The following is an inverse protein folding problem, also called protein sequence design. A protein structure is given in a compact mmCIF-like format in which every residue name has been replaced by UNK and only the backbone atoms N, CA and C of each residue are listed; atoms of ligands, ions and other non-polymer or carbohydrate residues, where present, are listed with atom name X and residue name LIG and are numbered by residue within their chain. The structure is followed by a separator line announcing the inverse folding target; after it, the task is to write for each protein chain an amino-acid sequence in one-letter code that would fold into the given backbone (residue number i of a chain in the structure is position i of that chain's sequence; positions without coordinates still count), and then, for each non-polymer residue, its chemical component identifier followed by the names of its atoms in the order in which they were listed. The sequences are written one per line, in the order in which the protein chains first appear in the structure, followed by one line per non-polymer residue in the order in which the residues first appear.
data_IF_772563003292
#
_entry.id   IF_772563003292
#
_cell.length_a   1.000
_cell.length_b   1.000
_cell.length_c   1.000
_cell.angle_alpha   90.00
_cell.angle_beta   90.00
_cell.angle_gamma   90.00
#
_symmetry.space_group_name_H-M   'P 1'
#
loop_
_entity.id
_entity.type
_entity.pdbx_description
1 polymer ?
#
# COMPACT_ATOMS: atom_id res chain seq x y z
N UNK A 1 10.19 5.65 4.48
CA UNK A 1 9.66 5.27 3.49
C UNK A 1 10.12 4.97 1.67
N UNK A 2 10.50 3.79 1.43
CA UNK A 2 11.01 3.66 -0.12
C UNK A 2 9.87 3.59 -0.72
N UNK A 3 10.03 2.92 -2.33
CA UNK A 3 8.92 2.64 -3.43
C UNK A 3 8.48 1.04 -2.63
N UNK A 4 8.92 -0.20 -1.75
CA UNK A 4 8.18 -1.19 -1.70
C UNK A 4 7.52 -0.89 -1.03
N UNK A 5 7.74 -0.26 0.48
CA UNK A 5 7.18 0.03 1.58
C UNK A 5 6.04 1.37 1.13
N UNK A 6 5.94 1.74 0.71
CA UNK A 6 4.78 2.91 -0.80
C UNK A 6 4.28 1.49 -0.70
N UNK A 7 4.44 0.78 -1.88
CA UNK A 7 3.40 -0.62 -2.47
C UNK A 7 2.52 -0.78 -1.58
N UNK A 8 3.69 -1.72 -0.73
CA UNK A 8 2.47 -2.27 -0.46
C UNK A 8 1.85 -1.65 1.09
N UNK A 9 2.06 -0.36 1.33
CA UNK A 9 0.96 0.16 2.18
C UNK A 9 0.14 0.76 1.23
N UNK A 10 0.24 0.92 -0.05
CA UNK A 10 -1.07 1.40 -1.42
C UNK A 10 -1.82 0.27 -1.44
N UNK A 11 -1.72 -1.27 -1.33
CA UNK A 11 -2.45 -2.12 -1.63
C UNK A 11 -2.94 -2.75 0.70
N UNK A 12 -2.25 -2.62 1.45
CA UNK A 12 -2.94 -2.80 2.67
C UNK A 12 -1.42 -1.70 3.75
N UNK A 13 -2.45 -1.07 4.22
CA UNK A 13 -1.46 -0.42 4.86
C UNK A 13 -0.72 -0.86 6.19
N UNK A 14 -1.59 -1.55 6.98
CA UNK A 14 -0.85 -2.44 8.15
C UNK A 14 -0.19 -3.20 8.07
N UNK A 15 -0.24 -4.29 6.47
CA UNK A 15 0.86 -4.91 6.39
C UNK A 15 2.07 -4.29 5.88
N UNK A 16 1.89 -2.94 5.15
CA UNK A 16 3.22 -2.27 4.79
C UNK A 16 3.66 -1.48 6.28
N UNK A 17 2.86 -1.23 7.36
CA UNK A 17 3.78 -1.02 8.41
C UNK A 17 4.68 -1.32 8.80
N UNK A 18 4.77 -3.11 8.57
CA UNK A 18 5.64 -4.55 9.01
C UNK A 18 7.06 -3.80 8.54
N UNK A 19 6.98 -3.44 7.07
CA UNK A 19 7.81 -3.01 6.59
C UNK A 19 9.19 -1.36 7.13
N UNK A 20 7.97 -0.60 8.08
CA UNK A 20 8.52 0.34 8.75
C UNK A 20 10.06 -0.30 9.46
N UNK A 21 11.41 0.40 9.31
CA UNK A 21 12.64 0.07 9.64
C UNK A 21 12.95 -1.07 9.74
N UNK A 22 12.19 -2.22 8.89
CA UNK A 22 13.32 -3.47 8.67
C UNK A 22 14.29 -3.04 7.74
N UNK A 23 15.54 -3.81 7.49
CA UNK A 23 16.41 -3.48 6.74
C UNK A 23 16.49 -4.76 5.41
N UNK A 24 16.63 -3.66 4.43
CA UNK A 24 16.23 -4.36 2.97
C UNK A 24 17.51 -5.08 2.88
N UNK A 25 17.61 -6.36 2.40
CA UNK A 25 19.07 -6.86 2.23
C UNK A 25 18.92 -7.79 0.71
N UNK A 26 19.75 -7.95 -0.22
CA UNK A 26 19.35 -8.68 -1.25
C UNK A 26 19.23 -10.29 -0.57
N UNK A 27 18.94 -11.56 -1.50
CA UNK A 27 18.77 -12.92 -1.48
C UNK A 27 17.92 -13.70 -2.56
N UNK A 28 17.72 -14.77 -2.11
CA UNK A 28 17.47 -15.67 -3.23
C UNK A 28 15.42 -15.82 -2.74
N UNK A 29 15.01 -15.08 -2.07
CA UNK A 29 13.65 -15.55 -1.67
C UNK A 29 13.59 -14.26 -0.99
N UNK A 30 12.08 -13.81 -1.08
CA UNK A 30 11.22 -12.98 0.06
C UNK A 30 11.62 -13.87 1.52
N UNK A 31 11.85 -12.99 2.20
CA UNK A 31 11.72 -13.30 3.60
C UNK A 31 11.40 -12.36 4.42
N UNK A 32 10.72 -12.69 5.43
CA UNK A 32 10.59 -11.59 6.61
C UNK A 32 10.95 -11.89 7.73
N UNK A 33 11.65 -11.36 8.82
CA UNK A 33 11.39 -11.20 9.97
C UNK A 33 11.45 -10.01 10.49
N UNK A 34 11.34 -9.62 11.95
CA UNK A 34 11.23 -8.74 12.66
C UNK A 34 12.44 -7.83 11.87
N UNK A 35 13.33 -7.54 11.84
CA UNK A 35 14.42 -6.12 11.81
C UNK A 35 14.89 -6.74 10.06
N UNK A 36 14.33 -7.62 9.62
CA UNK A 36 14.92 -7.44 8.10
C UNK A 36 14.11 -8.23 7.31
N UNK A 37 14.18 -7.74 5.72
CA UNK A 37 13.69 -8.55 5.10
C UNK A 37 14.57 -8.96 3.91
N UNK A 38 14.72 -10.21 3.41
CA UNK A 38 15.72 -10.48 2.13
C UNK A 38 14.62 -10.43 1.19
N UNK A 39 15.21 -9.86 -0.20
CA UNK A 39 14.83 -9.47 -1.61
C UNK A 39 15.36 -10.12 -2.13
N UNK A 40 14.66 -10.67 -3.12
CA UNK A 40 15.22 -11.42 -4.63
C UNK A 40 15.31 -10.36 -5.46
N UNK A 41 15.61 -10.66 -6.75
CA UNK A 41 16.03 -9.88 -8.48
C UNK A 41 14.59 -10.50 -9.05
N UNK A 42 13.92 -9.52 -8.44
CA UNK A 42 12.46 -9.82 -9.96
C UNK A 42 12.02 -8.19 -10.00
N UNK A 43 11.52 -7.96 -10.70
CA UNK A 43 10.50 -6.75 -11.21
C UNK A 43 9.52 -7.14 -10.10
N UNK A 44 9.40 -5.24 -9.99
CA UNK A 44 9.71 -4.39 -8.86
C UNK A 44 7.55 -4.62 -8.92
N UNK A 45 6.85 -4.87 -9.69
CA UNK A 45 5.42 -5.38 -9.49
C UNK A 45 5.70 -6.77 -9.00
N UNK A 46 6.10 -7.53 -9.60
CA UNK A 46 6.60 -8.94 -8.30
C UNK A 46 6.68 -8.58 -7.25
N UNK A 47 7.58 -8.20 -7.03
CA UNK A 47 8.30 -7.92 -5.43
C UNK A 47 7.05 -7.57 -4.63
N UNK A 48 6.62 -6.51 -5.04
CA UNK A 48 5.38 -5.91 -4.37
C UNK A 48 4.25 -6.86 -3.97
N UNK A 49 4.05 -7.80 -4.78
CA UNK A 49 2.78 -8.86 -4.96
C UNK A 49 3.88 -10.08 -3.59
N UNK A 50 4.82 -10.35 -3.81
CA UNK A 50 5.26 -11.38 -3.28
C UNK A 50 5.50 -10.76 -1.73
N UNK A 51 6.36 -9.46 -1.53
CA UNK A 51 6.19 -9.00 -0.45
C UNK A 51 5.01 -8.87 0.64
N UNK A 52 3.76 -8.63 -0.06
CA UNK A 52 2.67 -8.59 0.18
C UNK A 52 1.83 -9.78 1.25
N UNK A 53 2.13 -10.60 0.22
CA UNK A 53 2.07 -12.19 0.43
C UNK A 53 2.83 -12.78 1.63
N UNK A 54 4.15 -12.90 1.18
CA UNK A 54 5.43 -13.14 2.83
C UNK A 54 4.77 -12.32 3.96
N UNK A 55 4.37 -11.01 3.82
CA UNK A 55 3.79 -10.35 4.84
C UNK A 55 2.51 -10.81 5.70
N UNK A 56 1.86 -11.31 4.90
CA UNK A 56 -0.19 -11.17 4.95
C UNK A 56 0.49 -13.11 5.93
N UNK A 57 0.90 -14.09 5.11
CA UNK A 57 1.78 -15.48 5.29
C UNK A 57 2.53 -15.52 6.25
N UNK A 58 3.03 -14.41 7.29
CA UNK A 58 4.00 -14.89 8.43
C UNK A 58 3.08 -14.36 9.39
N UNK A 59 1.72 -13.39 9.65
CA UNK A 59 1.44 -13.11 10.49
C UNK A 59 0.76 -14.12 11.30
N UNK A 60 0.33 -13.77 12.76
CA UNK A 60 -1.00 -15.04 13.33
C UNK A 60 -1.62 -14.82 12.66
N UNK A 61 -2.68 -16.02 13.23
CA UNK A 61 -3.90 -16.15 12.66
C UNK A 61 -4.84 -15.18 13.58
N UNK A 62 -4.51 -14.59 14.44
CA UNK A 62 -5.35 -13.55 14.59
C UNK A 62 -5.46 -12.43 13.57
N UNK A 63 -4.28 -11.77 13.96
CA UNK A 63 -3.66 -10.72 12.67
C UNK A 63 -4.71 -11.04 11.12
N UNK A 64 -4.47 -12.45 10.71
CA UNK A 64 -4.80 -12.96 9.71
C UNK A 64 -6.24 -13.15 9.07
N UNK A 65 -7.27 -13.30 10.21
CA UNK A 65 -8.13 -13.15 10.20
C UNK A 65 -9.15 -11.61 9.96
N UNK A 66 -7.85 -10.81 10.99
CA UNK A 66 -8.32 -8.98 10.14
C UNK A 66 -8.11 -8.52 9.36
N UNK A 67 -6.91 -9.49 8.52
CA UNK A 67 -6.82 -8.83 7.34
C UNK A 67 -7.03 -9.53 5.99
N UNK A 68 -8.01 -10.21 6.11
CA UNK A 68 -8.79 -11.18 4.99
C UNK A 68 -8.81 -10.25 3.64
N UNK A 69 -9.50 -9.28 4.46
CA UNK A 69 -9.55 -8.18 3.02
C UNK A 69 -8.76 -7.59 2.48
N UNK A 70 -7.82 -7.36 3.31
CA UNK A 70 -6.25 -6.48 2.90
C UNK A 70 -5.87 -7.37 2.26
N UNK A 71 -5.55 -8.89 2.44
CA UNK A 71 -5.14 -10.23 1.21
C UNK A 71 -5.94 -10.14 -0.28
N UNK A 72 -7.45 -9.75 0.36
CA UNK A 72 -8.19 -9.63 -0.98
C UNK A 72 -7.66 -8.52 -2.12
N UNK A 73 -7.03 -7.61 -1.40
CA UNK A 73 -6.69 -6.45 -2.26
C UNK A 73 -5.34 -6.72 -2.97
N UNK A 74 -4.35 -7.74 -2.31
CA UNK A 74 -3.31 -8.51 -2.97
C UNK A 74 -3.77 -9.41 -4.08
N UNK A 75 -4.90 -10.20 -4.12
CA UNK A 75 -5.68 -10.91 -5.25
C UNK A 75 -6.14 -9.59 -6.28
N UNK A 76 -6.77 -9.04 -5.92
CA UNK A 76 -6.98 -7.66 -6.94
C UNK A 76 -5.61 -6.87 -7.68
N UNK A 77 -4.70 -7.02 -6.97
CA UNK A 77 -3.32 -6.17 -7.28
C UNK A 77 -2.81 -7.61 -8.71
N UNK A 78 -2.92 -8.57 -8.27
CA UNK A 78 -2.19 -9.59 -8.87
C UNK A 78 -2.93 -9.99 -10.42
N UNK A 79 -4.27 -9.87 -9.98
CA UNK A 79 -5.48 -10.28 -11.33
C UNK A 79 -5.18 -8.93 -11.91
N UNK A 80 -5.41 -7.26 -11.51
CA UNK A 80 -4.99 -6.16 -12.58
C UNK A 80 -3.46 -6.04 -13.21
N UNK A 81 -2.54 -7.26 -12.55
CA UNK A 81 -1.08 -6.58 -13.14
C UNK A 81 -1.08 -7.97 -14.13
N UNK A 82 -1.46 -9.22 -14.17
CA UNK A 82 -1.38 -10.29 -15.04
C UNK A 82 -2.08 -9.84 -16.31
N UNK A 83 -3.39 -9.22 -16.36
CA UNK A 83 -3.93 -8.47 -17.42
C UNK A 83 -3.38 -7.13 -18.10
N UNK A 84 -2.28 -7.25 -17.42
CA UNK A 84 -1.85 -5.80 -18.26
C UNK A 84 -0.23 -6.13 -19.33
N UNK A 85 -0.04 -5.19 -19.95
CA UNK A 85 0.98 -5.56 -21.00
C UNK A 85 2.10 -5.94 -20.16
N UNK A 86 2.26 -6.00 -19.33
CA UNK A 86 3.62 -6.60 -18.37
C UNK A 86 3.51 -8.06 -17.96
N UNK A 87 2.09 -8.45 -17.77
CA UNK A 87 1.39 -9.99 -17.61
C UNK A 87 2.07 -11.23 -17.87
N UNK A 88 2.23 -11.21 -18.94
CA UNK A 88 3.17 -12.42 -19.25
C UNK A 88 4.54 -12.25 -18.54
N UNK A 89 5.52 -11.26 -18.47
CA UNK A 89 6.17 -11.36 -17.97
C UNK A 89 6.54 -11.34 -16.30
N UNK A 90 5.33 -10.99 -15.65
CA UNK A 90 5.19 -11.00 -14.37
C UNK A 90 4.41 -12.47 -14.46
N UNK A 91 4.28 -13.14 -14.90
CA UNK A 91 3.09 -14.51 -14.36
C UNK A 91 3.80 -15.75 -13.88
N UNK A 92 5.10 -15.93 -13.86
CA UNK A 92 6.13 -16.90 -13.07
C UNK A 92 6.12 -16.12 -11.76
N UNK A 93 6.45 -15.28 -11.29
CA UNK A 93 5.99 -14.97 -9.83
C UNK A 93 5.08 -14.89 -9.46
N UNK A 94 3.64 -14.41 -10.03
CA UNK A 94 2.55 -14.45 -9.88
C UNK A 94 1.54 -15.47 -9.42
N UNK A 95 1.96 -16.08 -10.83
CA UNK A 95 0.81 -17.98 -10.34
C UNK A 95 1.50 -18.81 -9.48
N UNK A 96 2.78 -18.50 -8.98
CA UNK A 96 3.51 -19.82 -7.99
C UNK A 96 4.52 -18.92 -7.29
N UNK A 97 3.78 -17.97 -6.34
CA UNK A 97 4.29 -17.61 -5.14
C UNK A 97 5.16 -17.83 -4.39
N UNK A 98 5.24 -19.06 -4.05
CA UNK A 98 5.27 -19.81 -3.07
C UNK A 98 6.94 -20.36 -3.39
N UNK A 99 7.12 -20.07 -4.91
CA UNK A 99 8.93 -20.72 -5.06
C UNK A 99 9.78 -19.25 -5.01
N UNK A 100 9.45 -18.32 -4.61
CA UNK A 100 9.67 -17.15 -4.47
C UNK A 100 10.00 -16.69 -2.66
N UNK A 101 8.97 -17.41 -2.32
CA UNK A 101 8.79 -16.81 -0.77
C UNK A 101 9.49 -18.04 0.09
N UNK A 102 10.45 -17.68 1.17
CA UNK A 102 10.45 -18.36 2.00
C UNK A 102 9.61 -17.88 3.46
N UNK A 103 9.49 -19.24 4.16
CA UNK A 103 8.95 -18.95 5.66
C UNK A 103 9.81 -18.24 6.88
N UNK A 104 8.99 -17.11 6.83
CA UNK A 104 9.59 -15.94 7.79
C UNK A 104 9.19 -15.96 9.21
N UNK A 105 9.88 -15.32 10.33
CA UNK A 105 9.65 -15.46 11.58
C UNK A 105 7.59 -14.94 11.88
N UNK A 106 7.03 -15.00 12.69
CA UNK A 106 5.54 -15.06 13.14
C UNK A 106 6.11 -13.46 13.53
N UNK A 107 5.23 -12.59 12.50
CA UNK A 107 4.92 -11.18 12.71
C UNK A 107 3.25 -10.76 13.35
N UNK A 108 3.67 -9.74 14.30
CA UNK A 108 2.17 -9.04 14.45
C UNK A 108 1.77 -7.37 14.41
N UNK A 109 0.85 -7.17 14.11
CA UNK A 109 0.11 -5.68 13.54
C UNK A 109 0.24 -5.17 14.75
N UNK A 110 0.82 -3.39 15.75
CA UNK A 110 0.86 -3.03 16.23
C UNK A 110 -0.49 -2.24 16.07
N UNK A 111 -1.70 -2.83 16.31
CA UNK A 111 -3.09 -2.16 16.19
C UNK A 111 -3.29 -0.84 16.95
N UNK A 112 -2.54 -0.78 18.25
CA UNK A 112 -2.39 0.41 18.77
C UNK A 112 -2.33 1.50 18.24
N UNK A 113 -0.99 1.49 17.61
CA UNK A 113 -0.25 2.67 16.44
C UNK A 113 -0.82 3.00 15.49
N UNK A 114 -1.67 2.01 15.32
CA UNK A 114 -2.35 2.16 14.16
C UNK A 114 -3.67 2.64 14.26
N UNK A 115 -4.79 2.63 15.28
CA UNK A 115 -5.34 3.34 15.70
C UNK A 115 -5.28 5.03 16.55
N UNK A 116 -3.73 4.82 16.73
CA UNK A 116 -3.15 6.62 16.88
C UNK A 116 -2.94 7.47 16.05
N UNK A 117 -2.50 6.73 14.78
CA UNK A 117 -2.30 6.96 13.25
C UNK A 117 -3.94 7.74 13.20
N UNK A 118 -4.99 6.60 12.83
CA UNK A 118 -6.10 6.91 12.38
C UNK A 118 -6.58 7.89 12.53
N UNK A 119 -6.69 8.30 14.51
CA UNK A 119 -7.17 9.41 15.39
C UNK A 119 -6.54 10.72 14.61
N UNK A 120 -5.15 10.91 14.20
CA UNK A 120 -4.67 11.91 13.75
C UNK A 120 -4.79 12.02 12.39
N UNK A 121 -5.45 11.30 11.36
CA UNK A 121 -6.25 11.40 9.63
C UNK A 121 -7.62 11.34 10.05
N UNK A 122 -8.44 11.31 11.24
CA UNK A 122 -9.86 10.80 11.17
C UNK A 122 -10.15 12.78 10.41
N UNK A 123 -9.98 13.81 10.96
CA UNK A 123 -10.27 14.97 10.90
C UNK A 123 -10.57 14.96 8.93
N UNK A 124 -9.24 14.39 8.38
CA UNK A 124 -9.11 14.73 7.06
C UNK A 124 -9.94 13.88 6.37
N UNK A 125 -9.88 12.51 6.59
CA UNK A 125 -11.48 11.75 6.21
C UNK A 125 -12.78 12.05 6.14
N UNK A 126 -13.09 12.91 7.34
CA UNK A 126 -14.39 13.19 7.46
C UNK A 126 -14.54 14.75 6.35
N UNK A 127 -13.83 15.58 6.16
CA UNK A 127 -13.41 16.58 5.46
C UNK A 127 -13.59 16.55 4.02
N UNK A 128 -12.69 15.03 3.74
CA UNK A 128 -12.76 14.67 2.36
C UNK A 128 -14.46 14.05 2.02
N UNK A 129 -15.07 13.47 2.95
CA UNK A 129 -16.40 13.08 2.95
C UNK A 129 -17.11 14.40 3.12
N UNK A 130 -17.62 15.21 3.11
CA UNK A 130 -17.62 16.27 3.36
C UNK A 130 -18.11 16.84 2.37
N UNK A 131 -16.84 17.12 1.58
CA UNK A 131 -16.62 17.70 0.11
C UNK A 131 -16.85 16.65 -1.00
N UNK A 132 -17.12 15.64 -0.98
CA UNK A 132 -18.15 14.79 -1.54
C UNK A 132 -19.07 14.89 -2.24
N UNK A 133 -19.96 15.42 -0.94
CA UNK A 133 -21.21 15.00 -0.42
C UNK A 133 -21.74 16.91 -1.18
N UNK A 134 -20.91 17.99 -1.32
CA UNK A 134 -21.08 19.18 -0.77
C UNK A 134 -20.72 19.94 -2.52
N UNK A 135 -19.77 19.51 -3.15
CA UNK A 135 -18.77 19.87 -4.06
C UNK A 135 -19.41 19.20 -5.68
N UNK A 136 -20.22 20.76 -6.00
CA UNK A 136 -20.96 20.04 -7.20
C UNK A 136 -20.14 20.09 -8.56
N UNK A 137 -18.83 19.46 -8.10
CA UNK A 137 -18.18 19.13 -8.98
C UNK A 137 -17.33 18.21 -8.90
N UNK A 138 -16.43 17.56 -9.35
CA UNK A 138 -14.87 17.23 -9.07
C UNK A 138 -13.71 18.15 -9.00
N UNK A 139 -14.03 18.88 -10.69
CA UNK A 139 -13.37 20.06 -10.04
C UNK A 139 -13.27 20.88 -8.66
N UNK A 140 -14.15 21.36 -8.10
CA UNK A 140 -14.78 22.27 -6.99
C UNK A 140 -13.92 21.60 -5.80
N UNK A 141 -14.08 20.14 -5.82
CA UNK A 141 -13.97 19.31 -4.74
C UNK A 141 -12.36 18.88 -4.55
N UNK A 142 -11.49 19.26 -6.10
CA UNK A 142 -10.51 19.18 -6.08
C UNK A 142 -9.51 20.81 -6.08
N UNK A 143 -10.48 21.51 -5.84
CA UNK A 143 -9.81 22.74 -5.29
C UNK A 143 -10.28 22.96 -3.71
N UNK A 144 -10.67 22.60 -3.63
CA UNK A 144 -11.28 22.91 -1.98
C UNK A 144 -9.99 21.64 -0.93
N UNK A 145 -9.96 20.55 -1.91
CA UNK A 145 -8.79 19.80 -1.01
C UNK A 145 -7.70 20.32 -0.64
N UNK A 146 -7.58 21.05 -0.74
CA UNK A 146 -5.89 21.92 -0.27
C UNK A 146 -5.65 21.84 0.77
N UNK A 147 -6.42 21.64 1.96
CA UNK A 147 -5.63 21.03 2.98
C UNK A 147 -5.29 20.03 3.29
N UNK A 148 -5.13 18.69 2.20
CA UNK A 148 -4.19 17.97 2.32
C UNK A 148 -2.82 17.82 1.84
N UNK A 149 -2.41 19.05 1.55
CA UNK A 149 -0.92 19.72 1.87
C UNK A 149 -0.71 19.47 2.95
N UNK A 150 -1.31 19.16 4.34
CA UNK A 150 -0.83 19.43 5.60
C UNK A 150 -0.29 18.27 6.43
N UNK A 151 -0.52 16.69 5.39
CA UNK A 151 -0.71 15.79 5.78
C UNK A 151 0.90 14.90 5.04
N UNK A 152 1.36 14.26 5.90
CA UNK A 152 2.40 13.15 5.53
C UNK A 152 2.32 12.24 4.60
N UNK A 153 3.35 11.93 3.36
CA UNK A 153 2.91 10.88 2.51
C UNK A 153 2.28 9.76 2.90
N UNK A 154 2.94 8.67 4.20
CA UNK A 154 2.73 8.28 4.99
C UNK A 154 1.20 8.17 5.12
N UNK A 155 0.54 9.39 5.95
CA UNK A 155 -1.08 9.83 6.36
C UNK A 155 -1.91 9.88 5.15
N UNK A 156 -1.41 10.36 4.27
CA UNK A 156 -1.76 10.17 2.99
C UNK A 156 -2.57 8.83 2.11
N UNK A 157 -1.36 7.58 2.64
CA UNK A 157 -1.80 6.38 2.04
C UNK A 157 -2.78 5.77 3.21
N UNK A 158 -2.71 5.75 4.59
CA UNK A 158 -3.68 5.80 5.29
C UNK A 158 -5.16 6.47 5.03
N UNK A 159 -5.00 7.47 4.40
CA UNK A 159 -6.24 8.15 4.58
C UNK A 159 -6.98 7.20 3.19
N UNK A 160 -6.54 7.12 2.27
CA UNK A 160 -6.36 6.02 1.19
C UNK A 160 -7.33 5.10 1.78
N UNK A 161 -6.60 4.27 2.35
CA UNK A 161 -6.61 3.07 3.07
C UNK A 161 -8.10 3.05 3.70
N UNK A 162 -8.18 3.98 4.86
CA UNK A 162 -9.47 4.09 5.53
C UNK A 162 -10.85 4.96 4.54
N UNK A 163 -10.64 5.36 3.27
CA UNK A 163 -11.96 5.56 2.64
C UNK A 163 -12.22 4.07 1.78
N UNK A 164 -14.14 4.32 2.58
CA UNK A 164 -15.21 2.97 2.15
C UNK A 164 -15.22 2.56 0.51
N UNK A 165 -14.82 3.45 -0.31
CA UNK A 165 -15.28 2.86 -1.05
C UNK A 165 -14.09 3.55 -2.71
N UNK A 166 -14.14 2.72 -3.74
CA UNK A 166 -13.30 2.72 -4.46
C UNK A 166 -13.32 4.49 -5.50
N UNK A 167 -14.37 5.26 -5.40
CA UNK A 167 -14.87 6.36 -6.06
C UNK A 167 -13.88 7.32 -4.66
N UNK A 168 -14.40 7.61 -3.62
CA UNK A 168 -13.54 8.35 -2.18
C UNK A 168 -12.16 8.10 -2.54
N UNK A 169 -11.50 6.71 -2.57
CA UNK A 169 -10.42 6.37 -3.08
C UNK A 169 -9.75 6.80 -4.12
N UNK A 170 -10.34 6.90 -5.06
CA UNK A 170 -9.81 7.80 -6.57
C UNK A 170 -9.83 9.08 -5.99
N UNK A 171 -10.93 10.20 -5.80
CA UNK A 171 -10.92 11.57 -5.12
C UNK A 171 -9.88 11.57 -4.36
N UNK A 172 -9.49 11.09 -2.91
CA UNK A 172 -8.53 11.29 -2.12
C UNK A 172 -7.14 11.41 -2.95
N UNK A 173 -6.64 10.14 -4.20
CA UNK A 173 -5.58 10.08 -4.66
C UNK A 173 -5.20 11.13 -5.48
N UNK A 174 -5.94 11.48 -6.24
CA UNK A 174 -6.43 12.80 -7.07
C UNK A 174 -5.77 13.87 -6.39
N UNK A 175 -6.60 14.56 -5.26
CA UNK A 175 -6.34 15.61 -3.99
C UNK A 175 -5.12 15.66 -4.03
N UNK A 176 -4.42 14.09 -3.32
CA UNK A 176 -3.04 14.34 -2.50
C UNK A 176 -2.19 14.16 -3.71
N UNK A 177 -2.88 14.25 -5.37
CA UNK A 177 -1.10 14.03 -6.22
C UNK A 177 -1.47 15.67 -6.73
N UNK A 178 -2.64 16.61 -6.27
CA UNK A 178 -2.51 17.97 -6.52
C UNK A 178 -1.84 18.51 -5.83
N UNK A 179 -2.20 18.98 -4.58
CA UNK A 179 -2.10 19.09 -3.38
C UNK A 179 -0.81 18.80 -2.50
N UNK A 180 -0.49 17.71 -2.80
CA UNK A 180 0.63 17.13 -1.36
C UNK A 180 2.03 17.04 -2.41
N UNK A 181 3.45 17.61 -2.32
CA UNK A 181 4.25 17.37 -3.33
C UNK A 181 5.28 16.15 -3.18
N UNK A 182 4.52 16.08 -1.29
CA UNK A 182 5.71 14.58 -0.71
C UNK A 182 4.82 13.25 -1.53
N UNK A 183 3.87 13.46 -1.22
CA UNK A 183 3.03 12.30 -1.89
C UNK A 183 3.30 12.03 -3.31
N UNK A 184 3.11 13.03 -3.85
CA UNK A 184 3.04 13.29 -5.54
C UNK A 184 4.64 12.53 -5.95
N UNK A 185 5.75 13.16 -5.05
CA UNK A 185 6.97 12.85 -5.65
C UNK A 185 6.82 11.24 -5.32
N UNK A 186 6.66 10.52 -4.20
CA UNK A 186 6.63 9.10 -4.08
C UNK A 186 5.91 8.53 -4.69
N UNK A 187 4.73 9.02 -4.91
CA UNK A 187 3.61 8.02 -6.12
C UNK A 187 4.40 7.88 -7.65
N UNK A 188 5.20 8.95 -7.83
CA UNK A 188 6.03 9.20 -9.48
C UNK A 188 7.05 7.83 -9.29
N UNK A 189 7.98 7.94 -8.52
CA UNK A 189 8.86 7.14 -8.06
C UNK A 189 8.38 5.80 -8.22
N UNK A 190 7.30 5.47 -7.76
CA UNK A 190 6.22 3.82 -7.10
C UNK A 190 6.09 3.84 -8.78
N UNK A 191 5.38 4.20 -9.36
CA UNK A 191 4.79 4.03 -10.74
C UNK A 191 6.12 3.86 -11.61
N UNK A 192 7.46 4.64 -11.59
CA UNK A 192 8.50 4.67 -12.25
C UNK A 192 8.95 2.97 -12.27
N UNK A 193 9.52 2.97 -10.59
CA UNK A 193 9.98 2.01 -10.35
C UNK A 193 9.15 0.37 -11.16
N UNK A 194 7.64 0.53 -11.33
CA UNK A 194 6.12 -0.81 -11.53
C UNK A 194 6.86 -0.98 -12.62
N UNK A 195 6.78 0.18 -13.83
CA UNK A 195 7.37 0.08 -15.11
C UNK A 195 8.87 -0.39 -15.49
N UNK A 196 9.65 -0.88 -14.66
CA UNK A 196 11.17 -1.41 -14.77
C UNK A 196 12.00 0.06 -15.47
#
# INVERSE_FOLDING_TARGET
MDELEFCVKSLSYPLGMLLEKVERAPGEFVRVTRNRITIPEVPFAALCYLTGVALYDSLDFVDKKRLQNDYGALERFRTKILGSKLGDALRPYMESPGRYISPGERLAVDWLELEVRRKKVEPYIKRMMELEKTAGSREALLKEAGFLSEISPDQGLLLIYLAEDENLKALINAALGKHNPGFRTMALRHFKALRG
#
